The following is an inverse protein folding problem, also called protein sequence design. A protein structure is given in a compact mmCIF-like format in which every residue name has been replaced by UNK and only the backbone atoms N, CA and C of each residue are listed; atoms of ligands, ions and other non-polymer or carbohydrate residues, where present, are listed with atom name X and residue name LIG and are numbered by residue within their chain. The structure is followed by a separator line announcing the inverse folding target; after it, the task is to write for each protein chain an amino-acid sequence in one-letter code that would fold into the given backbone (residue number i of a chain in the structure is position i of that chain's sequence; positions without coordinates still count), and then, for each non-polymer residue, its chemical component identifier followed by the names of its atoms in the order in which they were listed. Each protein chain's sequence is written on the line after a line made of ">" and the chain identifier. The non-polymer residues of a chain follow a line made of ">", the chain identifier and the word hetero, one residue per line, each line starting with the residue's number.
data_IF_011032891479
#
_entry.id   IF_011032891479
#
_cell.length_a   1.000
_cell.length_b   1.000
_cell.length_c   1.000
_cell.angle_alpha   90.00
_cell.angle_beta   90.00
_cell.angle_gamma   90.00
#
_symmetry.space_group_name_H-M   'P 1'
#
loop_
_entity.id
_entity.type
_entity.pdbx_description
1 polymer ?
#
# COMPACT_ATOMS: atom_id res chain seq x y z
N UNK A 1 9.40 -26.97 -38.14
CA UNK A 1 9.02 -26.75 -39.02
C UNK A 1 7.89 -27.14 -40.06
N UNK A 2 8.38 -28.81 -40.74
CA UNK A 2 8.02 -29.19 -41.86
C UNK A 2 6.43 -29.71 -41.24
N UNK A 3 5.90 -30.18 -39.89
CA UNK A 3 4.86 -30.10 -39.16
C UNK A 3 3.74 -29.18 -39.25
N UNK A 4 4.56 -28.18 -38.80
CA UNK A 4 3.45 -26.67 -39.34
C UNK A 4 2.80 -26.33 -40.35
N UNK A 5 3.69 -26.64 -41.42
CA UNK A 5 2.87 -26.30 -42.92
C UNK A 5 2.29 -27.13 -43.07
N UNK A 6 2.32 -28.82 -43.07
CA UNK A 6 1.58 -29.39 -43.13
C UNK A 6 0.36 -29.36 -42.75
N UNK A 7 -0.24 -28.67 -41.42
CA UNK A 7 -1.00 -28.62 -40.37
C UNK A 7 -1.83 -27.05 -40.84
N UNK A 8 -1.21 -26.58 -41.86
CA UNK A 8 -2.07 -25.19 -42.09
C UNK A 8 -2.52 -25.48 -43.63
N UNK A 9 -2.36 -26.89 -44.59
CA UNK A 9 -2.67 -26.71 -45.90
C UNK A 9 -4.45 -27.74 -45.64
N UNK A 10 -4.36 -28.45 -44.37
CA UNK A 10 -5.30 -29.44 -44.14
C UNK A 10 -6.70 -28.35 -43.67
N UNK A 11 -6.45 -26.97 -43.64
CA UNK A 11 -7.49 -26.37 -42.73
C UNK A 11 -8.33 -25.64 -43.66
N UNK A 12 -8.17 -25.60 -44.64
CA UNK A 12 -8.80 -24.69 -45.87
C UNK A 12 -9.08 -24.04 -45.39
N UNK A 13 -10.16 -22.65 -46.37
CA UNK A 13 -10.17 -20.85 -46.57
C UNK A 13 -10.36 -20.73 -44.88
N UNK A 14 -10.35 -21.48 -43.92
CA UNK A 14 -10.90 -20.98 -42.46
C UNK A 14 -9.69 -19.79 -41.87
N UNK A 15 -10.03 -18.68 -41.81
CA UNK A 15 -9.46 -17.76 -41.12
C UNK A 15 -9.24 -17.95 -39.84
N UNK A 16 -7.59 -18.47 -39.30
CA UNK A 16 -7.24 -18.61 -38.18
C UNK A 16 -7.86 -17.16 -37.24
N UNK A 17 -8.77 -17.36 -36.54
CA UNK A 17 -9.09 -16.27 -36.22
C UNK A 17 -8.64 -17.18 -34.36
N UNK A 18 -7.56 -16.31 -33.68
CA UNK A 18 -7.39 -16.70 -32.64
C UNK A 18 -8.50 -16.22 -31.79
N UNK A 19 -8.85 -17.49 -31.18
CA UNK A 19 -10.06 -17.99 -29.87
C UNK A 19 -9.66 -17.46 -28.83
N UNK A 20 -9.32 -16.06 -28.32
CA UNK A 20 -8.74 -15.32 -27.41
C UNK A 20 -9.30 -15.75 -26.08
N UNK A 21 -10.78 -16.00 -25.95
CA UNK A 21 -11.96 -15.94 -25.12
C UNK A 21 -11.74 -17.86 -24.95
N UNK A 22 -11.25 -18.65 -25.29
CA UNK A 22 -10.93 -19.69 -24.80
C UNK A 22 -9.88 -20.22 -24.56
N UNK A 23 -8.86 -19.34 -24.08
CA UNK A 23 -7.89 -19.55 -23.21
C UNK A 23 -7.66 -18.39 -22.57
N UNK A 24 -8.40 -18.08 -21.80
CA UNK A 24 -8.27 -17.00 -20.74
C UNK A 24 -9.05 -17.66 -19.29
N UNK A 25 -7.36 -18.07 -18.96
CA UNK A 25 -7.36 -19.08 -17.88
C UNK A 25 -7.97 -18.00 -16.35
N UNK A 26 -8.79 -18.19 -15.80
CA UNK A 26 -9.60 -17.83 -14.48
C UNK A 26 -8.61 -18.38 -13.07
N UNK A 27 -8.37 -17.72 -12.78
CA UNK A 27 -7.49 -17.45 -11.59
C UNK A 27 -8.42 -17.46 -10.34
N UNK A 28 -8.69 -18.43 -9.84
CA UNK A 28 -9.45 -18.49 -8.64
C UNK A 28 -8.87 -17.95 -7.75
N UNK A 29 -7.59 -17.84 -7.18
CA UNK A 29 -6.96 -17.08 -6.14
C UNK A 29 -7.60 -15.60 -6.49
N UNK A 30 -7.46 -15.04 -7.48
CA UNK A 30 -7.54 -13.30 -8.09
C UNK A 30 -8.66 -13.07 -7.78
N UNK A 31 -9.81 -13.94 -7.23
CA UNK A 31 -11.27 -12.98 -7.31
C UNK A 31 -11.86 -12.28 -6.06
N UNK A 32 -10.37 -12.55 -4.68
CA UNK A 32 -11.12 -11.79 -3.90
C UNK A 32 -9.59 -10.39 -3.80
N UNK A 33 -8.92 -10.79 -4.64
CA UNK A 33 -7.97 -9.09 -5.12
C UNK A 33 -8.50 -8.31 -5.41
N UNK A 34 -8.25 -6.59 -5.09
CA UNK A 34 -8.75 -5.56 -5.99
C UNK A 34 -8.07 -5.40 -6.85
N UNK A 35 -8.64 -4.85 -8.15
CA UNK A 35 -8.54 -4.68 -9.36
C UNK A 35 -9.14 -2.92 -10.05
N UNK A 36 -8.05 -2.26 -10.18
CA UNK A 36 -8.59 -1.17 -10.71
C UNK A 36 -8.03 -1.20 -11.80
N UNK A 37 -9.25 -0.74 -13.22
CA UNK A 37 -8.75 -0.65 -14.55
C UNK A 37 -7.34 -2.11 -14.78
N UNK A 38 -6.69 -1.98 -14.97
CA UNK A 38 -5.93 -3.22 -15.45
C UNK A 38 -4.94 -3.62 -14.44
N UNK A 39 -5.18 -2.35 -13.42
CA UNK A 39 -4.10 -2.64 -12.13
C UNK A 39 -4.62 -3.75 -11.10
N UNK A 40 -3.64 -4.79 -10.35
CA UNK A 40 -3.89 -5.43 -9.08
C UNK A 40 -3.07 -3.96 -8.03
N UNK A 41 -4.09 -3.89 -6.94
CA UNK A 41 -3.97 -2.93 -5.76
C UNK A 41 -2.49 -3.58 -4.69
N UNK A 42 -2.60 -4.81 -5.20
CA UNK A 42 -1.64 -5.34 -4.26
C UNK A 42 0.18 -5.42 -5.38
N UNK A 43 0.21 -5.03 -6.49
CA UNK A 43 1.52 -5.12 -7.04
C UNK A 43 2.06 -3.44 -7.36
N UNK A 44 0.89 -2.56 -7.90
CA UNK A 44 0.92 -1.48 -7.32
C UNK A 44 1.85 -1.10 -5.96
N UNK A 45 1.53 -1.84 -4.72
CA UNK A 45 1.89 -1.44 -3.46
C UNK A 45 3.05 -2.29 -3.15
N UNK A 46 3.38 -3.37 -4.06
CA UNK A 46 4.97 -4.49 -3.59
C UNK A 46 5.62 -3.43 -4.42
N UNK A 47 5.61 -2.49 -5.33
CA UNK A 47 6.61 -1.63 -6.03
C UNK A 47 6.62 -0.35 -5.26
N UNK A 48 6.35 0.17 -4.41
CA UNK A 48 6.35 1.15 -3.76
C UNK A 48 7.70 2.02 -3.76
N UNK A 49 8.84 1.01 -3.82
CA UNK A 49 9.70 1.24 -3.31
C UNK A 49 11.09 1.59 -4.35
N UNK A 50 9.96 1.09 -5.76
CA UNK A 50 10.33 1.56 -7.08
C UNK A 50 10.07 2.40 -7.99
N UNK A 51 8.93 2.75 -7.32
CA UNK A 51 7.85 3.82 -8.60
C UNK A 51 9.05 5.46 -8.16
N UNK A 52 9.63 5.69 -9.24
CA UNK A 52 9.79 7.38 -9.92
C UNK A 52 8.56 7.42 -10.71
N UNK A 53 8.29 9.35 -10.31
CA UNK A 53 6.96 9.59 -11.21
C UNK A 53 7.20 9.29 -12.59
N UNK A 54 8.38 9.34 -13.36
CA UNK A 54 8.73 8.80 -14.38
C UNK A 54 8.61 7.65 -15.09
N UNK A 55 8.59 6.47 -13.92
CA UNK A 55 8.41 5.19 -13.96
C UNK A 55 7.36 4.93 -14.09
N UNK A 56 6.36 5.61 -13.11
CA UNK A 56 5.16 5.35 -12.80
C UNK A 56 4.26 4.48 -14.29
N UNK A 57 3.70 3.22 -14.10
CA UNK A 57 2.84 2.56 -15.28
C UNK A 57 1.46 3.47 -15.22
N UNK A 58 1.12 4.02 -14.31
CA UNK A 58 -0.33 5.00 -14.36
C UNK A 58 0.06 6.26 -15.51
N UNK A 59 -0.60 6.09 -16.55
CA UNK A 59 -0.86 7.46 -17.43
C UNK A 59 -1.60 8.41 -17.21
N UNK A 60 -2.89 8.08 -16.54
CA UNK A 60 -3.95 8.80 -16.45
C UNK A 60 -4.07 8.80 -14.71
N UNK A 61 -3.32 9.42 -14.03
CA UNK A 61 -3.36 9.56 -12.75
C UNK A 61 -4.92 9.63 -12.01
N UNK A 62 -5.41 10.83 -12.83
CA UNK A 62 -6.62 11.39 -12.04
C UNK A 62 -7.92 10.57 -12.24
N UNK A 63 -8.05 9.79 -13.32
CA UNK A 63 -9.35 8.38 -13.42
C UNK A 63 -9.03 7.57 -12.84
N UNK A 64 -7.44 7.33 -12.66
CA UNK A 64 -7.22 6.09 -11.37
C UNK A 64 -7.56 6.45 -9.68
N UNK A 65 -6.99 7.60 -10.05
CA UNK A 65 -7.09 8.23 -8.35
C UNK A 65 -8.70 8.30 -7.83
N UNK A 66 -9.54 8.90 -8.72
CA UNK A 66 -11.15 8.82 -8.89
C UNK A 66 -11.79 7.36 -9.01
N UNK A 67 -11.64 6.27 -9.44
CA UNK A 67 -11.74 4.98 -9.42
C UNK A 67 -11.46 4.15 -8.18
N UNK A 68 -10.31 4.54 -7.90
CA UNK A 68 -9.38 4.29 -6.12
C UNK A 68 -10.75 5.05 -5.26
N UNK A 69 -10.81 5.81 -5.23
CA UNK A 69 -11.86 6.55 -4.48
C UNK A 69 -13.70 5.87 -4.21
N UNK A 70 -13.92 5.98 -5.40
CA UNK A 70 -15.20 5.30 -5.37
C UNK A 70 -14.96 3.74 -4.91
N UNK A 71 -13.89 2.87 -5.53
CA UNK A 71 -13.59 1.57 -4.73
C UNK A 71 -13.72 1.34 -3.17
N UNK A 72 -13.07 1.99 -2.54
CA UNK A 72 -12.91 2.73 -1.22
C UNK A 72 -14.31 3.11 -0.68
N UNK A 73 -15.00 3.78 -1.08
CA UNK A 73 -16.04 4.11 -0.59
C UNK A 73 -17.50 3.01 -0.66
N UNK A 74 -17.92 2.14 -1.96
CA UNK A 74 -18.21 0.86 -1.88
C UNK A 74 -17.75 -0.28 -1.06
N UNK A 75 -16.60 -0.09 -0.34
CA UNK A 75 -15.82 -1.29 0.23
C UNK A 75 -16.21 -1.53 1.28
N UNK A 76 -17.30 -2.54 2.37
CA UNK A 76 -17.35 -2.69 3.26
C UNK A 76 -16.23 -3.27 4.28
N UNK A 77 -15.55 -4.13 3.52
CA UNK A 77 -14.35 -4.77 4.60
C UNK A 77 -13.41 -3.98 4.93
N UNK A 78 -12.80 -3.68 6.25
CA UNK A 78 -12.08 -2.64 6.61
C UNK A 78 -10.38 -2.92 6.19
N UNK A 79 -10.14 -4.17 5.85
CA UNK A 79 -8.84 -4.68 5.19
C UNK A 79 -8.77 -4.07 4.23
N UNK A 80 -9.59 -4.55 3.31
CA UNK A 80 -9.88 -4.14 1.54
C UNK A 80 -9.76 -2.07 1.40
N UNK A 81 -10.53 -1.48 2.85
CA UNK A 81 -10.73 0.16 2.50
C UNK A 81 -9.39 0.17 2.68
N UNK A 82 -8.55 -0.47 3.44
CA UNK A 82 -7.09 -0.07 4.36
C UNK A 82 -5.85 -0.09 3.44
N UNK A 83 -6.38 -1.01 2.16
CA UNK A 83 -5.35 -1.55 1.30
C UNK A 83 -5.68 -0.58 -0.15
N UNK A 84 -7.14 0.46 -0.03
CA UNK A 84 -7.70 1.40 -1.34
C UNK A 84 -7.06 2.59 -0.66
N UNK A 85 -7.02 2.61 0.60
CA UNK A 85 -5.97 4.07 1.18
C UNK A 85 -4.96 4.25 0.77
N UNK A 86 -4.24 3.11 1.12
CA UNK A 86 -2.39 2.68 0.95
C UNK A 86 -2.43 3.36 -0.84
N UNK A 87 -3.11 2.44 -1.46
CA UNK A 87 -2.75 2.84 -2.77
C UNK A 87 -3.24 3.97 -3.11
N UNK A 88 -4.64 5.01 -2.42
CA UNK A 88 -4.68 6.19 -2.88
C UNK A 88 -3.75 7.38 -1.90
N UNK A 89 -2.97 6.28 -1.66
CA UNK A 89 -2.11 7.84 -0.95
C UNK A 89 -0.62 7.70 -1.79
N UNK A 90 0.05 6.28 -1.91
CA UNK A 90 0.70 6.22 -2.92
C UNK A 90 0.33 7.43 -4.07
N UNK A 91 -0.61 6.89 -4.60
CA UNK A 91 0.00 7.26 -6.10
C UNK A 91 -0.88 8.98 -6.23
N UNK A 92 -1.52 9.83 -5.31
CA UNK A 92 -1.36 10.90 -4.70
C UNK A 92 -0.28 11.76 -4.37
N UNK A 93 0.51 10.95 -3.43
CA UNK A 93 2.04 11.25 -2.92
C UNK A 93 2.88 11.78 -4.44
N UNK A 94 2.75 10.65 -5.34
CA UNK A 94 3.18 10.50 -6.80
C UNK A 94 2.76 11.44 -7.84
N UNK A 95 1.57 11.54 -7.55
CA UNK A 95 0.75 12.65 -8.71
C UNK A 95 -0.13 13.43 -8.20
N UNK A 96 0.18 14.38 -7.20
CA UNK A 96 -0.05 15.28 -6.44
C UNK A 96 -0.51 16.62 -7.53
N UNK A 97 0.85 16.96 -8.24
CA UNK A 97 0.67 18.21 -8.87
C UNK A 97 -0.07 17.91 -9.83
N UNK A 98 -0.65 16.95 -10.46
CA UNK A 98 -1.81 16.05 -11.60
C UNK A 98 -2.80 16.14 -11.70
N UNK A 99 -3.47 15.34 -10.25
CA UNK A 99 -4.64 15.27 -9.88
C UNK A 99 -5.13 16.74 -9.12
N UNK A 100 -4.44 17.65 -8.01
CA UNK A 100 -4.72 18.47 -7.77
C UNK A 100 -5.74 18.46 -6.65
N UNK A 101 -6.28 19.61 -6.95
CA UNK A 101 -7.42 19.60 -5.28
C UNK A 101 -7.99 18.37 -4.96
N UNK A 102 -8.12 17.96 -3.80
CA UNK A 102 -8.65 16.84 -3.44
C UNK A 102 -10.26 17.41 -3.04
N UNK A 103 -11.50 17.17 -3.54
CA UNK A 103 -12.71 17.84 -2.97
C UNK A 103 -13.42 17.38 -1.54
N UNK A 104 -13.12 16.10 -1.14
CA UNK A 104 -14.01 15.25 0.14
C UNK A 104 -12.42 15.01 1.38
N UNK A 105 -11.62 16.24 1.00
CA UNK A 105 -10.50 16.07 2.13
C UNK A 105 -11.44 16.39 3.66
N UNK A 106 -12.31 17.17 3.69
CA UNK A 106 -12.89 17.85 4.62
C UNK A 106 -13.63 15.85 5.63
N UNK A 107 -14.34 15.26 4.41
CA UNK A 107 -14.89 13.80 4.88
C UNK A 107 -13.62 13.05 5.21
N UNK A 108 -12.84 13.24 4.53
CA UNK A 108 -10.97 12.09 5.03
C UNK A 108 -10.85 13.10 6.69
N UNK A 109 -10.65 13.84 7.25
CA UNK A 109 -10.86 14.55 8.31
C UNK A 109 -11.87 14.31 9.28
N UNK A 110 -13.23 14.14 8.80
CA UNK A 110 -14.08 13.55 9.80
C UNK A 110 -14.14 11.94 9.87
N UNK A 111 -13.90 11.72 8.89
CA UNK A 111 -13.59 10.25 8.96
C UNK A 111 -12.37 9.75 9.85
N UNK A 112 -11.76 10.11 10.03
CA UNK A 112 -10.45 10.06 11.04
C UNK A 112 -10.60 10.28 12.07
N UNK A 113 -11.53 11.54 12.60
CA UNK A 113 -11.84 11.72 14.17
C UNK A 113 -12.87 10.87 14.73
N UNK A 114 -13.38 9.58 13.71
CA UNK A 114 -14.63 8.65 14.10
C UNK A 114 -14.33 7.53 14.04
N UNK A 115 -12.88 7.34 13.48
CA UNK A 115 -12.54 5.60 13.00
C UNK A 115 -11.93 5.29 15.14
N UNK A 116 -12.16 4.02 15.14
CA UNK A 116 -12.01 3.27 16.03
C UNK A 116 -10.74 2.27 15.75
N UNK A 117 -10.73 1.62 14.57
CA UNK A 117 -9.94 0.98 14.18
C UNK A 117 -8.26 1.46 13.76
N UNK A 118 -7.36 0.47 14.61
CA UNK A 118 -5.87 1.24 14.50
C UNK A 118 -5.37 1.29 12.96
N UNK A 119 -5.76 0.25 12.31
CA UNK A 119 -5.16 0.36 10.65
C UNK A 119 -5.70 1.22 9.66
N UNK A 120 -7.17 1.23 10.29
CA UNK A 120 -7.70 2.22 9.59
C UNK A 120 -6.99 3.98 9.31
N UNK A 121 -6.86 3.79 10.98
CA UNK A 121 -6.45 5.37 11.07
C UNK A 121 -5.06 5.48 11.01
N UNK A 122 -4.35 4.36 11.02
CA UNK A 122 -2.57 5.39 10.66
C UNK A 122 -2.89 5.08 8.98
N UNK A 123 -3.91 3.89 8.20
CA UNK A 123 -4.25 4.50 6.67
C UNK A 123 -4.07 6.23 6.51
N UNK A 124 -5.42 6.39 6.83
CA UNK A 124 -5.92 7.93 6.95
C UNK A 124 -5.00 9.12 7.55
N UNK A 125 -3.97 8.60 8.11
CA UNK A 125 -2.75 9.45 8.81
C UNK A 125 -1.94 9.55 7.46
N UNK A 126 -2.13 8.34 7.21
CA UNK A 126 -0.71 8.33 6.28
C UNK A 126 -1.17 9.30 4.62
N UNK A 127 -2.05 8.93 4.22
CA UNK A 127 -3.47 9.57 3.28
C UNK A 127 -3.10 10.93 3.34
N UNK A 128 -3.68 11.28 4.32
CA UNK A 128 -3.80 13.23 4.87
C UNK A 128 -2.32 13.55 4.84
N UNK A 129 -1.05 12.98 5.31
CA UNK A 129 -0.20 13.43 5.10
C UNK A 129 0.34 13.76 3.31
N UNK A 130 -0.40 12.77 2.61
CA UNK A 130 -0.05 12.99 1.10
C UNK A 130 -0.75 14.22 0.48
N UNK A 131 -2.23 14.41 1.02
CA UNK A 131 -2.83 15.44 0.90
C UNK A 131 -2.43 16.54 1.29
N UNK A 132 -1.76 17.02 2.12
CA UNK A 132 -1.72 18.03 2.37
C UNK A 132 0.10 18.92 1.58
N UNK A 133 0.19 17.96 0.85
CA UNK A 133 1.51 18.54 -0.55
C UNK A 133 0.78 19.30 -1.22
N UNK A 134 -0.62 19.37 -1.53
CA UNK A 134 -1.42 20.45 -2.64
C UNK A 134 -1.80 21.65 -1.26
N UNK A 135 -1.60 23.05 -1.48
CA UNK A 135 -1.81 24.00 -0.71
C UNK A 135 -3.51 24.32 -0.46
N UNK A 136 -3.91 23.99 -1.88
CA UNK A 136 -5.84 23.84 -1.31
C UNK A 136 -6.29 22.99 -0.39
N UNK A 137 -5.93 21.56 -0.45
CA UNK A 137 -6.23 21.00 0.80
C UNK A 137 -5.62 21.12 2.15
N UNK A 138 -4.96 21.65 2.55
CA UNK A 138 -4.29 22.12 3.71
C UNK A 138 -5.35 22.75 4.39
N UNK A 139 -6.03 23.88 3.42
CA UNK A 139 -7.10 25.32 4.10
C UNK A 139 -8.15 24.08 4.37
N UNK A 140 -8.74 23.01 3.42
CA UNK A 140 -9.54 22.22 3.70
C UNK A 140 -9.59 21.68 5.03
N UNK A 141 -8.34 21.01 5.19
CA UNK A 141 -8.06 19.87 6.45
C UNK A 141 -8.26 21.02 7.65
N UNK A 142 -7.57 22.35 7.37
CA UNK A 142 -7.75 23.66 8.68
C UNK A 142 -9.11 24.21 9.16
N UNK A 143 -10.27 24.01 7.71
CA UNK A 143 -11.32 24.30 8.28
C UNK A 143 -12.36 23.31 8.81
N UNK A 144 -11.83 21.73 8.01
CA UNK A 144 -12.50 20.73 9.33
C UNK A 144 -12.54 20.38 10.29
N UNK A 145 -11.41 21.01 10.96
CA UNK A 145 -10.72 21.09 12.52
C UNK A 145 -9.69 20.19 12.24
N UNK A 146 -8.88 19.83 11.96
CA UNK A 146 -8.14 18.64 11.19
C UNK A 146 -6.66 18.71 12.56
N UNK A 147 -6.54 19.85 12.62
CA UNK A 147 -5.44 20.25 13.79
C UNK A 147 -5.40 19.36 14.79
N UNK A 148 -7.02 19.74 15.52
CA UNK A 148 -7.71 19.73 16.59
C UNK A 148 -6.97 17.84 16.76
N UNK A 149 -8.00 17.23 15.76
CA UNK A 149 -7.90 15.80 15.41
C UNK A 149 -6.69 15.15 15.69
N UNK A 150 -5.75 15.91 14.46
CA UNK A 150 -4.01 15.52 14.74
C UNK A 150 -3.93 15.75 16.23
N UNK A 151 -3.93 16.37 16.37
CA UNK A 151 -3.31 17.19 18.05
C UNK A 151 -3.36 16.07 19.04
N UNK A 152 -4.90 15.62 18.89
CA UNK A 152 -5.59 14.50 19.88
C UNK A 152 -4.82 13.04 19.87
N UNK A 153 -5.04 12.48 18.27
CA UNK A 153 -3.89 11.32 17.84
C UNK A 153 -2.30 11.39 18.86
N UNK A 154 -1.89 12.66 18.63
CA UNK A 154 -0.31 13.48 19.15
C UNK A 154 -0.01 12.55 20.36
N UNK A 155 -0.80 12.46 21.33
CA UNK A 155 -0.99 11.94 22.53
C UNK A 155 -0.60 10.62 22.10
N UNK A 156 -1.44 9.43 21.45
CA UNK A 156 -1.34 7.90 21.06
C UNK A 156 -0.02 8.25 20.74
N UNK A 157 1.56 8.72 19.74
CA UNK A 157 2.66 8.53 19.35
C UNK A 157 3.60 8.03 19.99
N UNK A 158 3.42 8.13 21.62
CA UNK A 158 3.99 7.18 22.50
C UNK A 158 3.56 6.38 22.63
N UNK A 159 2.62 5.54 22.63
CA UNK A 159 1.92 4.08 22.60
C UNK A 159 2.64 3.54 21.76
N UNK A 160 3.25 3.56 20.81
CA UNK A 160 3.63 2.38 19.82
C UNK A 160 4.67 1.49 20.26
N UNK A 161 4.40 0.59 19.98
CA UNK A 161 5.12 -0.77 20.88
C UNK A 161 6.80 -0.86 20.64
N UNK A 162 6.73 -0.92 18.71
CA UNK A 162 8.66 -0.44 18.38
C UNK A 162 8.90 0.86 19.37
N UNK A 163 9.47 0.52 19.92
CA UNK A 163 10.47 1.49 21.16
C UNK A 163 11.84 1.65 20.14
N UNK A 164 11.93 2.62 19.91
CA UNK A 164 13.85 2.86 19.61
C UNK A 164 14.74 1.90 20.37
N UNK A 165 14.42 0.51 19.13
CA UNK A 165 16.06 -0.01 19.94
C UNK A 165 17.04 0.77 20.67
N UNK A 166 17.07 0.39 21.67
CA UNK A 166 17.82 1.61 22.57
C UNK A 166 19.24 1.49 22.77
N UNK A 167 19.87 1.83 21.56
CA UNK A 167 21.56 1.46 21.84
C UNK A 167 22.65 1.07 23.16
N UNK A 168 21.63 1.18 24.16
CA UNK A 168 22.27 0.92 25.23
C UNK A 168 21.87 -0.25 26.17
N UNK A 169 20.80 -1.44 25.19
CA UNK A 169 21.06 -2.46 25.53
C UNK A 169 22.37 -3.51 25.70
N UNK A 170 23.46 -2.72 26.12
CA UNK A 170 24.87 -3.52 26.22
C UNK A 170 25.05 -4.39 27.14
N UNK A 171 24.38 -3.82 28.30
CA UNK A 171 24.86 -4.63 29.98
C UNK A 171 23.68 -5.53 30.11
N UNK A 172 23.24 -5.92 29.28
CA UNK A 172 22.36 -7.42 30.20
C UNK A 172 23.40 -8.34 30.08
N UNK A 173 23.28 -8.77 31.13
CA UNK A 173 24.04 -10.12 31.24
C UNK A 173 23.56 -11.26 31.68
N UNK A 174 22.84 -12.14 30.59
CA UNK A 174 21.68 -13.19 30.63
C UNK A 174 23.28 -14.53 31.08
N UNK A 175 22.85 -15.14 32.00
CA UNK A 175 23.91 -15.87 32.26
C UNK A 175 23.29 -17.82 31.68
N UNK A 176 23.54 -17.68 30.42
CA UNK A 176 23.78 -19.22 29.01
C UNK A 176 24.14 -20.33 30.38
N UNK A 177 23.10 -21.36 30.14
CA UNK A 177 23.05 -22.29 31.05
C UNK A 177 24.11 -23.11 30.71
N UNK A 178 25.14 -22.85 29.84
CA UNK A 178 26.51 -24.06 29.79
C UNK A 178 27.59 -23.04 30.14
N UNK A 179 27.96 -23.09 31.47
CA UNK A 179 28.98 -22.69 31.97
C UNK A 179 29.79 -23.77 32.87
N UNK A 180 30.34 -24.65 31.65
CA UNK A 180 31.05 -25.89 32.00
C UNK A 180 31.86 -25.47 32.96
N UNK A 181 31.84 -26.11 34.22
CA UNK A 181 33.30 -25.58 35.29
C UNK A 181 34.50 -26.59 34.60
N UNK A 182 35.26 -26.19 34.02
CA UNK A 182 36.22 -26.21 33.99
C UNK A 182 37.28 -25.09 34.12
N UNK A 183 37.67 -24.77 35.50
CA UNK A 183 38.57 -23.93 35.81
C UNK A 183 40.28 -23.98 35.12
N UNK A 184 40.53 -23.14 34.76
CA UNK A 184 42.03 -23.37 34.37
C UNK A 184 43.02 -22.63 35.39
N UNK A 185 43.67 -23.83 36.04
CA UNK A 185 44.51 -23.96 36.66
C UNK A 185 46.07 -23.18 36.37
N UNK A 186 46.08 -21.99 36.34
CA UNK A 186 47.59 -21.29 35.82
C UNK A 186 49.00 -22.13 36.82
N UNK A 187 49.69 -22.80 36.17
CA UNK A 187 50.97 -23.05 37.02
C UNK A 187 51.60 -22.48 36.73
N UNK A 188 52.61 -21.09 37.80
CA UNK A 188 53.87 -20.48 37.94
C UNK A 188 54.73 -21.61 37.39
N UNK A 189 55.61 -21.43 36.33
CA UNK A 189 57.17 -22.20 36.41
C UNK A 189 58.11 -21.03 36.78
#
# INVERSE_FOLDING_TARGET
>A
MRAFNEDRDVRGALVVAWNHSEFEVSYPSLKDEIKIGDYYLRVLLEQEKALSPEDSPIRKSYEFFNDLYHRFLLTPKIAMKCLCLQAMALVYGLHHADIGQFNDTKYIVTMLSRTSDKLERDRLLIFLNQLILEKTNVRDVVEAGGVRVLCDFLTLAHLHLTRAVMPTQTNVIEASKDVDYGEKEWYYQ
#
